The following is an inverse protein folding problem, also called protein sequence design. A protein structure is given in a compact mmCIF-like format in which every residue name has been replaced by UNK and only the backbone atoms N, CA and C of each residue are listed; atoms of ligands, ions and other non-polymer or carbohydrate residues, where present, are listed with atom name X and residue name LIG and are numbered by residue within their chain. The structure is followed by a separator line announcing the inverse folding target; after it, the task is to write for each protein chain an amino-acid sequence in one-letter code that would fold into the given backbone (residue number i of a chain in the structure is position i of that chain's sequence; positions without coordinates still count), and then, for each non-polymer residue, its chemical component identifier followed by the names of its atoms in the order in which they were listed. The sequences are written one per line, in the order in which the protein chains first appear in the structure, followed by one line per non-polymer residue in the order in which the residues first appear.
data_IF_885163616340
#
_entry.id   IF_885163616340
#
_cell.length_a   1.000
_cell.length_b   1.000
_cell.length_c   1.000
_cell.angle_alpha   90.00
_cell.angle_beta   90.00
_cell.angle_gamma   90.00
#
_symmetry.space_group_name_H-M   'P 1'
#
loop_
_entity.id
_entity.type
_entity.pdbx_description
1 polymer ?
#
# COMPACT_ATOMS: atom_id res chain seq x y z
N UNK A 1 15.03 -6.70 1.36
CA UNK A 1 13.62 -7.48 1.21
C UNK A 1 13.08 -6.80 0.20
N UNK A 2 12.48 -7.45 -1.27
CA UNK A 2 12.09 -7.28 -2.14
C UNK A 2 10.31 -7.48 -1.61
N UNK A 3 10.02 -5.90 -1.59
CA UNK A 3 8.30 -5.31 -1.41
C UNK A 3 7.33 -6.50 -2.80
N UNK A 4 6.21 -7.27 -2.52
CA UNK A 4 5.35 -7.75 -3.71
C UNK A 4 4.00 -7.08 -3.16
N UNK A 5 3.23 -7.26 -4.18
CA UNK A 5 1.62 -6.59 -4.20
C UNK A 5 1.24 -8.00 -3.15
N UNK A 6 1.76 -9.01 -2.79
CA UNK A 6 0.81 -9.50 -2.12
C UNK A 6 1.44 -9.24 -0.45
N UNK A 7 2.37 -9.11 -0.57
CA UNK A 7 3.17 -8.79 0.48
C UNK A 7 2.36 -7.65 1.26
N UNK A 8 2.36 -6.51 0.38
CA UNK A 8 1.79 -5.28 0.57
C UNK A 8 0.02 -5.44 0.65
N UNK A 9 -0.84 -6.09 0.16
CA UNK A 9 -1.41 -6.47 0.77
C UNK A 9 -1.87 -7.00 2.03
N UNK A 10 -1.04 -8.37 2.25
CA UNK A 10 -0.92 -8.65 3.54
C UNK A 10 -0.53 -8.04 4.84
N UNK A 11 -0.02 -6.95 4.69
CA UNK A 11 0.77 -6.04 5.38
C UNK A 11 -0.98 -5.10 5.45
N UNK A 12 -1.00 -4.18 4.68
CA UNK A 12 -2.50 -3.75 4.74
C UNK A 12 -3.48 -4.27 5.65
N UNK A 13 -4.49 -5.54 4.63
CA UNK A 13 -5.16 -6.24 5.64
C UNK A 13 -4.87 -6.61 6.99
N UNK A 14 -3.63 -7.29 7.80
CA UNK A 14 -3.33 -7.39 8.64
C UNK A 14 -3.56 -5.76 9.73
N UNK A 15 -3.64 -4.83 9.17
CA UNK A 15 -3.28 -3.21 10.37
C UNK A 15 -5.25 -3.54 10.12
N UNK A 16 -6.11 -3.20 9.06
CA UNK A 16 -7.21 -3.29 9.37
C UNK A 16 -8.51 -4.23 9.57
N UNK A 17 -7.36 -5.35 10.01
CA UNK A 17 -7.98 -6.61 10.31
C UNK A 17 -9.06 -7.35 9.26
N UNK A 18 -8.94 -7.42 8.48
CA UNK A 18 -9.69 -8.16 7.72
C UNK A 18 -8.67 -9.05 6.96
N UNK A 19 -9.53 -10.04 5.70
CA UNK A 19 -8.44 -11.01 5.00
C UNK A 19 -7.84 -10.31 3.72
N UNK A 20 -6.67 -10.69 3.49
CA UNK A 20 -6.01 -9.97 2.43
C UNK A 20 -6.78 -10.44 0.87
N UNK A 21 -7.63 -11.69 0.73
CA UNK A 21 -8.33 -12.25 -0.45
C UNK A 21 -9.47 -11.14 -0.48
N UNK A 22 -9.99 -10.44 0.73
CA UNK A 22 -11.26 -9.67 0.35
C UNK A 22 -10.71 -8.02 -0.22
N UNK A 23 -9.55 -7.36 0.11
CA UNK A 23 -8.87 -6.43 -0.75
C UNK A 23 -8.57 -6.90 -2.11
N UNK A 24 -9.45 -6.18 -2.49
CA UNK A 24 -9.23 -6.03 -4.49
C UNK A 24 -8.06 -4.59 -4.44
N UNK A 25 -7.42 -5.19 -5.83
CA UNK A 25 -6.85 -4.17 -6.16
C UNK A 25 -7.49 -2.47 -6.65
N UNK A 26 -8.74 -2.33 -7.13
CA UNK A 26 -9.42 -1.11 -7.36
C UNK A 26 -9.97 -0.97 -5.89
N UNK A 27 -10.16 -1.34 -4.88
CA UNK A 27 -10.46 -0.94 -3.84
C UNK A 27 -10.15 0.08 -2.98
N UNK A 28 -11.22 1.03 -1.97
CA UNK A 28 -10.41 2.05 -1.31
C UNK A 28 -10.58 1.68 -0.31
N UNK A 29 -9.10 2.01 -0.02
CA UNK A 29 -8.48 1.36 1.84
C UNK A 29 -8.85 2.02 2.39
N UNK A 30 -9.24 3.52 2.40
CA UNK A 30 -10.20 4.03 3.48
C UNK A 30 -11.34 4.11 3.53
N UNK A 31 -12.25 3.46 2.62
CA UNK A 31 -13.56 2.95 2.94
C UNK A 31 -13.26 1.02 3.64
N UNK A 32 -12.50 0.77 3.53
CA UNK A 32 -12.17 -0.24 4.30
C UNK A 32 -11.56 -0.23 5.90
N UNK A 33 -11.02 1.21 5.88
CA UNK A 33 -10.68 0.93 7.62
C UNK A 33 -9.36 1.72 7.65
N UNK A 34 -8.65 1.90 6.54
CA UNK A 34 -6.89 2.37 6.46
C UNK A 34 -7.06 3.68 6.85
N UNK A 35 -7.21 4.00 8.31
CA UNK A 35 -6.84 5.21 8.33
C UNK A 35 -5.66 6.27 8.09
N UNK A 36 -5.53 7.23 7.89
CA UNK A 36 -4.14 8.02 7.71
C UNK A 36 -2.69 7.59 8.76
N UNK A 37 -3.26 7.39 9.93
CA UNK A 37 -2.43 7.16 10.40
C UNK A 37 -1.56 5.45 10.96
N UNK A 38 -2.45 4.32 10.09
CA UNK A 38 -1.79 3.47 9.64
C UNK A 38 -1.32 3.24 8.33
N UNK A 39 -1.78 4.07 7.71
CA UNK A 39 -0.83 4.39 6.13
C UNK A 39 0.54 4.67 6.85
N UNK A 40 0.59 5.64 7.76
CA UNK A 40 2.11 6.34 7.78
C UNK A 40 2.55 5.30 8.45
N UNK A 41 2.01 4.27 9.23
CA UNK A 41 2.72 3.06 10.02
C UNK A 41 3.52 2.54 8.31
N UNK A 42 2.32 1.71 8.01
CA UNK A 42 2.72 1.34 6.68
C UNK A 42 3.98 1.68 5.90
N UNK A 43 4.25 2.94 5.17
CA UNK A 43 4.96 3.14 4.68
C UNK A 43 6.19 3.28 5.78
N UNK A 44 5.70 3.73 6.83
CA UNK A 44 7.47 3.77 7.82
C UNK A 44 7.95 2.42 7.51
N UNK A 45 7.41 1.61 7.58
CA UNK A 45 7.81 -0.39 7.93
C UNK A 45 8.32 -0.37 6.36
N UNK A 46 7.76 -0.12 5.44
CA UNK A 46 8.42 -0.52 4.19
C UNK A 46 9.42 0.15 3.75
N UNK A 47 9.74 1.84 4.22
CA UNK A 47 10.74 2.62 4.08
C UNK A 47 12.61 2.06 4.93
N UNK A 48 11.79 1.39 6.44
CA UNK A 48 12.83 0.33 6.98
C UNK A 48 13.44 -0.62 6.23
N UNK A 49 12.15 -1.46 5.45
CA UNK A 49 12.58 -2.10 4.48
C UNK A 49 12.94 -2.52 3.38
N UNK A 50 13.45 -0.56 2.76
CA UNK A 50 13.97 -0.36 1.83
C UNK A 50 13.54 -0.19 0.47
N UNK A 51 12.07 0.48 0.75
CA UNK A 51 11.37 0.91 -0.24
C UNK A 51 11.51 2.44 0.13
N UNK A 52 11.83 3.42 -1.33
CA UNK A 52 11.48 4.84 -1.07
C UNK A 52 10.30 5.02 -2.02
N UNK A 53 9.23 5.64 -1.10
CA UNK A 53 8.49 5.85 -1.11
C UNK A 53 7.86 7.56 -0.88
N UNK A 54 7.47 7.91 -1.45
CA UNK A 54 6.68 8.95 -0.60
C UNK A 54 5.51 8.73 -0.28
N UNK A 55 5.13 9.19 0.92
CA UNK A 55 3.92 8.82 1.56
C UNK A 55 3.07 9.72 1.30
N UNK A 56 3.29 11.35 0.56
CA UNK A 56 2.04 11.97 -0.23
C UNK A 56 1.41 10.90 -1.94
N UNK A 57 2.10 10.38 -2.06
CA UNK A 57 1.91 9.37 -3.37
C UNK A 57 0.54 8.04 -3.02
N UNK A 58 0.78 7.90 -1.31
CA UNK A 58 0.35 6.92 -1.34
C UNK A 58 -1.21 7.64 -0.34
N UNK A 59 -1.27 8.86 -0.31
CA UNK A 59 -2.22 9.84 0.43
C UNK A 59 -2.86 10.23 -0.90
N UNK A 60 -2.39 10.26 -1.84
CA UNK A 60 -3.08 10.72 -3.44
C UNK A 60 -3.53 9.64 -4.05
N UNK A 61 -2.99 8.28 -4.25
CA UNK A 61 -3.90 7.31 -4.94
C UNK A 61 -4.97 6.19 -3.20
N UNK A 62 -5.64 5.99 -3.10
CA UNK A 62 -6.62 5.23 -2.83
C UNK A 62 -6.44 3.69 -2.67
N UNK A 63 -5.91 3.45 -3.76
CA UNK A 63 -5.93 1.83 -3.99
C UNK A 63 -4.66 1.05 -3.78
N UNK A 64 -4.73 -0.02 -3.64
CA UNK A 64 -3.64 -1.43 -3.39
C UNK A 64 -3.00 -1.07 -4.51
N UNK A 65 -3.94 -0.86 -6.05
CA UNK A 65 -3.54 -1.46 -7.47
C UNK A 65 -2.50 -0.31 -7.82
N UNK A 66 -2.65 1.25 -7.50
CA UNK A 66 -2.79 2.45 -7.69
C UNK A 66 -1.36 2.68 -6.91
N UNK A 67 -0.65 2.02 -5.68
CA UNK A 67 -0.06 2.10 -4.73
C UNK A 67 1.05 0.69 -5.55
N UNK A 68 0.95 -0.20 -6.23
CA UNK A 68 1.80 -0.67 -6.67
C UNK A 68 2.17 -0.38 -7.91
N UNK A 69 1.38 0.42 -8.60
CA UNK A 69 2.01 1.06 -10.19
C UNK A 69 2.43 1.97 -9.83
N UNK A 70 2.16 3.08 -9.40
CA UNK A 70 2.38 4.60 -9.17
C UNK A 70 3.83 4.56 -8.17
N UNK A 71 3.77 4.12 -7.26
CA UNK A 71 4.56 3.95 -5.87
C UNK A 71 5.75 2.84 -5.90
N UNK A 72 5.43 1.89 -6.08
CA UNK A 72 6.17 0.54 -5.77
C UNK A 72 7.09 -0.44 -7.28
N UNK A 73 6.20 0.07 -8.66
CA UNK A 73 6.50 -0.46 -9.51
C UNK A 73 6.26 0.64 -10.09
N UNK A 74 6.69 1.75 -10.53
CA UNK A 74 6.92 2.80 -11.33
C UNK A 74 7.42 2.22 -12.69
N UNK A 75 7.09 1.63 -13.19
CA UNK A 75 7.26 1.17 -14.42
C UNK A 75 7.49 2.22 -15.41
N UNK A 76 8.19 2.39 -15.52
CA UNK A 76 8.22 3.23 -17.55
C UNK A 76 7.45 3.72 -17.70
N UNK A 77 7.00 5.09 -17.29
CA UNK A 77 6.51 5.71 -18.28
C UNK A 77 7.37 6.28 -19.18
N UNK A 78 6.92 5.50 -20.24
CA UNK A 78 7.69 5.62 -21.85
C UNK A 78 7.48 6.52 -22.31
#
# INVERSE_FOLDING_TARGET
MTLTLDKMRADVAELIDLDPSEIGDDDILPDLGLDSLRLMRLVLAWEEAGLKADFGLFAEYATLGDWWREVVQPAQAA
#
